data_IF_418842372096
#
_entry.id   IF_418842372096
#
_cell.length_a   1.000
_cell.length_b   1.000
_cell.length_c   1.000
_cell.angle_alpha   90.00
_cell.angle_beta   90.00
_cell.angle_gamma   90.00
#
_symmetry.space_group_name_H-M   'P 1'
#
loop_
_entity.id
_entity.type
_entity.pdbx_description
1 polymer ?
#
# COMPACT_ATOMS: atom_id res chain seq x y z
N UNK A 1 8.11 -7.96 -7.77
CA UNK A 1 7.83 -8.03 -6.40
C UNK A 1 8.49 -7.30 -6.13
N UNK A 2 7.60 -6.34 -5.26
CA UNK A 2 8.77 -5.01 -4.36
C UNK A 2 9.58 -5.62 -3.11
N UNK A 3 9.26 -6.75 -2.37
CA UNK A 3 9.84 -7.29 -1.55
C UNK A 3 11.06 -7.80 -2.05
N UNK A 4 10.96 -8.68 -3.40
CA UNK A 4 12.38 -9.07 -4.15
C UNK A 4 13.25 -8.26 -4.74
N UNK A 5 13.15 -6.65 -5.02
CA UNK A 5 13.78 -5.63 -4.94
C UNK A 5 14.23 -4.97 -4.01
N UNK A 6 13.85 -5.16 -2.84
CA UNK A 6 14.61 -5.06 -1.55
C UNK A 6 15.30 -6.14 -0.38
N UNK A 7 15.46 -7.41 -1.25
CA UNK A 7 15.55 -8.52 -0.52
C UNK A 7 17.31 -8.44 -0.21
N UNK A 8 18.08 -7.40 -0.72
CA UNK A 8 19.46 -6.87 -0.38
C UNK A 8 19.61 -5.60 0.54
N UNK A 9 18.85 -5.23 0.51
CA UNK A 9 18.86 -3.88 1.31
C UNK A 9 17.60 -3.85 2.75
N UNK A 10 17.10 -4.93 2.58
CA UNK A 10 16.07 -4.81 4.06
C UNK A 10 15.53 -6.37 4.05
N UNK A 11 15.66 -6.30 5.83
CA UNK A 11 14.56 -7.81 6.16
C UNK A 11 13.19 -7.48 6.35
N UNK A 12 12.80 -7.84 4.64
CA UNK A 12 11.14 -8.28 4.71
C UNK A 12 10.73 -8.67 4.90
N UNK A 13 9.26 -8.38 6.22
CA UNK A 13 8.12 -9.01 6.31
C UNK A 13 6.72 -8.61 5.75
N UNK A 14 6.43 -10.38 5.04
CA UNK A 14 5.10 -9.96 4.86
C UNK A 14 4.22 -10.26 5.49
N UNK A 15 3.06 -9.06 5.92
CA UNK A 15 2.36 -9.73 6.82
C UNK A 15 0.46 -9.71 6.24
N UNK A 16 -0.25 -10.79 6.17
CA UNK A 16 -1.20 -11.15 4.79
C UNK A 16 -2.14 -12.45 4.93
N UNK A 17 -3.42 -12.86 4.28
CA UNK A 17 -3.88 -14.05 5.06
C UNK A 17 -3.17 -15.05 4.63
N UNK A 18 -3.48 -16.36 4.50
CA UNK A 18 -2.62 -17.39 3.88
C UNK A 18 -2.90 -17.32 2.61
N UNK A 19 -2.08 -17.34 1.78
CA UNK A 19 -1.90 -17.94 0.56
C UNK A 19 -2.76 -18.64 -0.09
N UNK A 20 -3.60 -18.49 -1.45
CA UNK A 20 -4.11 -19.18 -2.58
C UNK A 20 -3.18 -19.10 -3.87
N UNK A 21 -2.02 -18.70 -3.77
CA UNK A 21 -1.30 -18.66 -5.08
C UNK A 21 -0.93 -17.65 -5.48
N UNK A 22 -0.74 -16.47 -4.74
CA UNK A 22 -0.56 -15.13 -4.98
C UNK A 22 1.00 -14.88 -4.53
N UNK A 23 1.37 -15.59 -3.72
CA UNK A 23 2.91 -15.53 -3.05
C UNK A 23 3.93 -16.61 -3.07
N UNK A 24 3.95 -17.42 -4.26
CA UNK A 24 4.49 -18.54 -4.36
C UNK A 24 5.85 -18.21 -4.24
N UNK A 25 5.88 -16.64 -5.44
CA UNK A 25 7.80 -16.33 -4.62
C UNK A 25 7.72 -15.26 -3.93
N UNK A 26 7.09 -15.18 -2.88
CA UNK A 26 8.23 -14.77 -1.42
C UNK A 26 8.96 -15.83 -1.04
N UNK A 27 8.52 -16.72 -0.99
CA UNK A 27 9.82 -17.72 -0.59
C UNK A 27 11.17 -17.90 -1.22
N UNK A 28 11.21 -17.69 -2.93
CA UNK A 28 12.29 -16.91 -3.56
C UNK A 28 13.45 -15.89 -2.98
N UNK A 29 12.24 -14.53 -2.52
CA UNK A 29 12.91 -13.18 -2.76
C UNK A 29 13.65 -13.31 -0.56
N UNK A 30 13.77 -14.35 0.31
CA UNK A 30 14.22 -14.52 1.60
C UNK A 30 13.34 -13.46 2.21
N UNK A 31 12.00 -13.26 1.92
CA UNK A 31 11.20 -12.46 2.71
C UNK A 31 10.31 -13.45 3.92
N UNK A 32 10.46 -12.86 5.12
CA UNK A 32 9.69 -13.70 6.04
C UNK A 32 7.93 -13.11 6.01
N UNK A 33 7.13 -13.97 5.52
CA UNK A 33 5.62 -14.10 5.64
C UNK A 33 5.00 -14.97 7.05
N UNK A 34 4.37 -13.91 7.23
CA UNK A 34 3.74 -13.97 8.63
C UNK A 34 1.61 -14.07 8.37
N UNK A 35 1.41 -15.08 8.67
CA UNK A 35 0.26 -15.60 8.26
C UNK A 35 -0.96 -14.93 8.96
N UNK A 36 -1.69 -13.60 9.24
CA UNK A 36 -2.93 -13.27 9.72
C UNK A 36 -3.83 -13.89 9.24
N UNK A 37 -4.51 -15.14 10.30
CA UNK A 37 -5.95 -15.21 9.41
C UNK A 37 -6.97 -14.20 9.52
N UNK A 38 -8.03 -13.88 8.55
CA UNK A 38 -9.20 -13.17 8.63
C UNK A 38 -8.24 -11.59 8.29
N UNK A 39 -7.29 -11.21 8.00
CA UNK A 39 -7.20 -10.22 7.44
C UNK A 39 -7.61 -9.70 6.21
N UNK A 40 -8.58 -10.63 5.44
CA UNK A 40 -9.46 -10.25 4.46
C UNK A 40 -10.59 -9.43 4.83
N UNK A 41 -12.01 -8.59 4.03
CA UNK A 41 -12.63 -8.32 4.45
C UNK A 41 -13.70 -9.09 4.67
N UNK A 42 -14.57 -9.67 5.59
CA UNK A 42 -15.49 -10.10 6.26
C UNK A 42 -16.62 -9.54 6.70
N UNK A 43 -17.61 -9.69 6.69
CA UNK A 43 -19.07 -9.29 6.57
C UNK A 43 -19.20 -10.13 7.97
N UNK A 44 -18.84 -10.78 8.79
CA UNK A 44 -18.20 -11.55 10.63
C UNK A 44 -17.62 -11.01 11.04
N UNK A 45 -18.38 -9.96 12.35
CA UNK A 45 -17.76 -8.87 12.98
C UNK A 45 -16.45 -9.99 14.06
N UNK A 46 -16.76 -11.00 14.69
CA UNK A 46 -16.28 -11.88 15.49
C UNK A 46 -14.71 -12.14 14.51
N UNK A 47 -15.13 -12.13 13.29
CA UNK A 47 -13.69 -11.62 12.04
C UNK A 47 -12.90 -11.03 11.81
N UNK A 48 -13.29 -9.77 11.64
CA UNK A 48 -12.72 -8.45 12.09
C UNK A 48 -11.95 -8.45 13.44
N UNK A 49 -12.41 -8.79 14.11
CA UNK A 49 -11.50 -8.44 15.39
C UNK A 49 -10.73 -9.22 15.39
N UNK A 50 -10.88 -10.89 15.51
CA UNK A 50 -9.78 -11.68 15.13
C UNK A 50 -8.27 -10.70 14.02
N UNK A 51 -8.95 -10.38 13.37
CA UNK A 51 -7.64 -10.40 11.93
C UNK A 51 -7.76 -8.58 12.63
N UNK A 52 -8.04 -7.63 13.61
CA UNK A 52 -7.58 -6.71 14.47
C UNK A 52 -6.69 -6.86 15.72
N UNK A 53 -6.66 -7.88 16.14
CA UNK A 53 -5.73 -8.24 17.29
C UNK A 53 -4.63 -9.10 16.89
N UNK A 54 -4.93 -9.56 15.18
CA UNK A 54 -3.34 -10.35 14.61
C UNK A 54 -2.97 -9.09 14.30
N UNK A 55 -3.34 -8.28 13.49
CA UNK A 55 -2.32 -7.09 12.82
C UNK A 55 -1.32 -5.90 13.70
N UNK A 56 -2.31 -5.91 14.97
CA UNK A 56 -1.99 -4.81 16.18
C UNK A 56 -0.90 -6.00 16.97
N UNK A 57 -0.96 -7.01 17.46
CA UNK A 57 0.20 -8.22 17.68
C UNK A 57 1.43 -8.16 16.85
N UNK A 58 1.26 -7.89 15.33
CA UNK A 58 1.96 -8.01 14.62
C UNK A 58 3.07 -6.70 14.77
N UNK A 59 2.04 -5.26 14.15
CA UNK A 59 2.65 -4.27 14.50
C UNK A 59 3.52 -3.72 15.73
N UNK A 60 2.92 -4.20 17.23
CA UNK A 60 3.22 -4.56 17.86
C UNK A 60 4.49 -5.10 18.53
N UNK A 61 4.34 -6.08 17.99
CA UNK A 61 5.51 -7.55 18.55
C UNK A 61 7.20 -6.68 18.55
N UNK A 62 7.43 -5.97 18.25
CA UNK A 62 8.79 -5.41 17.34
C UNK A 62 9.26 -4.18 17.44
N UNK A 63 10.05 -3.93 17.81
CA UNK A 63 10.17 -2.01 16.88
C UNK A 63 10.73 -1.83 15.35
N UNK A 64 9.84 -1.99 14.45
CA UNK A 64 9.76 -2.08 13.14
C UNK A 64 10.69 -0.67 13.01
N UNK A 65 11.69 -0.86 11.63
CA UNK A 65 12.23 0.34 11.23
C UNK A 65 11.23 1.17 10.05
N UNK A 66 10.14 0.27 9.55
CA UNK A 66 9.15 0.72 8.36
C UNK A 66 8.30 -0.01 8.59
N UNK A 67 6.79 0.38 9.07
CA UNK A 67 5.82 -0.59 8.47
C UNK A 67 5.17 0.12 7.14
N UNK A 68 5.13 -0.96 5.82
CA UNK A 68 4.18 -0.12 5.09
C UNK A 68 3.04 -0.77 5.02
N UNK A 69 2.16 -0.40 5.08
CA UNK A 69 0.19 -0.49 4.99
C UNK A 69 0.11 -0.69 3.17
N UNK A 70 -0.24 -1.58 2.63
CA UNK A 70 -0.68 -1.45 1.28
C UNK A 70 -1.94 -1.90 1.05
N UNK A 71 -2.63 -2.51 1.44
CA UNK A 71 -3.82 -3.18 0.90
C UNK A 71 -4.63 -2.55 1.58
N UNK A 72 -6.23 -2.07 1.22
CA UNK A 72 -7.24 -1.36 2.02
C UNK A 72 -7.34 -1.69 3.32
N UNK A 73 -7.70 -2.78 3.53
CA UNK A 73 -8.30 -3.09 4.91
C UNK A 73 -7.22 -2.76 5.89
N UNK A 74 -5.31 -3.35 5.80
CA UNK A 74 -4.60 -2.93 6.45
C UNK A 74 -4.46 -1.65 6.20
N UNK A 75 -4.29 -0.98 5.36
CA UNK A 75 -4.41 1.04 5.48
C UNK A 75 -5.37 1.47 6.31
N UNK A 76 -6.66 1.58 6.30
CA UNK A 76 -8.05 1.22 7.15
C UNK A 76 -7.42 0.88 8.91
N UNK A 77 -7.12 -0.02 9.03
CA UNK A 77 -6.68 -0.61 10.56
C UNK A 77 -5.88 -0.01 11.26
N UNK A 78 -4.80 0.06 10.57
CA UNK A 78 -3.22 0.83 10.88
C UNK A 78 -3.68 2.11 11.19
N UNK A 79 -4.18 3.03 10.36
CA UNK A 79 -4.68 4.44 10.73
C UNK A 79 -5.65 4.71 11.63
N UNK A 80 -7.07 3.37 12.02
CA UNK A 80 -7.50 3.63 13.19
C UNK A 80 -6.72 3.50 14.24
N UNK A 81 -6.01 2.48 14.34
CA UNK A 81 -4.85 2.49 15.07
C UNK A 81 -4.16 3.11 15.83
N UNK A 82 -3.58 3.96 15.25
CA UNK A 82 -2.52 4.85 15.02
C UNK A 82 -3.60 6.32 15.67
N UNK A 83 -4.94 6.59 15.06
CA UNK A 83 -5.71 7.66 15.36
C UNK A 83 -5.92 7.53 16.98
N UNK A 84 -6.38 6.13 17.03
CA UNK A 84 -6.97 5.79 18.53
C UNK A 84 -6.00 5.81 19.65
N UNK A 85 -4.72 5.74 19.13
CA UNK A 85 -3.75 5.90 20.05
C UNK A 85 -3.39 4.17 20.21
N UNK A 86 -4.18 3.00 20.25
CA UNK A 86 -3.85 1.77 20.06
C UNK A 86 -2.61 0.77 19.79
N UNK A 87 -2.04 1.88 18.33
CA UNK A 87 -0.80 1.83 18.37
C UNK A 87 -0.09 2.60 18.46
N UNK A 88 1.46 3.36 19.57
CA UNK A 88 2.10 3.89 19.16
C UNK A 88 4.00 3.42 18.89
N UNK A 89 3.86 3.80 17.61
CA UNK A 89 5.00 3.54 16.77
C UNK A 89 6.61 3.77 17.82
N UNK A 90 7.19 3.26 17.95
CA UNK A 90 8.74 3.82 18.16
C UNK A 90 9.07 5.14 17.87
N UNK A 91 9.76 5.95 18.30
CA UNK A 91 10.08 7.51 17.82
C UNK A 91 10.97 6.86 16.10
N UNK A 92 11.85 5.99 15.82
CA UNK A 92 12.18 5.62 15.31
C UNK A 92 11.60 5.03 13.58
N UNK A 93 10.29 4.45 14.13
CA UNK A 93 9.60 4.06 13.32
C UNK A 93 8.76 4.45 12.11
N UNK A 94 9.06 4.14 11.15
CA UNK A 94 8.16 5.15 10.15
C UNK A 94 6.89 4.09 9.37
N UNK A 95 5.83 4.84 9.47
CA UNK A 95 4.62 4.42 9.08
C UNK A 95 4.21 4.68 7.84
N UNK A 96 4.72 3.87 6.79
CA UNK A 96 4.27 4.41 5.24
C UNK A 96 2.98 3.87 4.44
N UNK A 97 2.33 4.30 3.56
CA UNK A 97 0.77 4.24 2.96
C UNK A 97 0.73 4.24 1.43
N UNK A 98 0.09 3.39 0.71
CA UNK A 98 0.28 3.83 -0.40
C UNK A 98 -1.71 3.61 -0.57
N UNK A 99 -1.48 4.69 -1.84
CA UNK A 99 -2.99 4.71 -2.28
C UNK A 99 -3.29 4.44 -3.72
N UNK A 100 -3.69 2.83 -3.88
CA UNK A 100 -4.19 2.62 -5.35
C UNK A 100 -5.37 3.36 -5.73
N UNK A 101 -5.92 4.36 -5.10
CA UNK A 101 -6.76 4.46 -5.94
C UNK A 101 -7.17 5.98 -4.64
N UNK A 102 -7.69 7.04 -4.84
CA UNK A 102 -8.65 7.68 -3.95
C UNK A 102 -9.92 6.98 -3.49
N UNK A 103 -10.47 7.07 -2.36
CA UNK A 103 -11.78 6.40 -1.85
C UNK A 103 -12.55 7.31 -2.04
N UNK A 104 -12.69 8.82 -2.78
CA UNK A 104 -13.50 9.53 -3.10
C UNK A 104 -13.67 9.92 -4.78
N UNK A 105 -12.73 8.79 -5.53
CA UNK A 105 -12.18 9.51 -6.99
C UNK A 105 -13.62 8.90 -7.86
N UNK A 106 -13.80 8.85 -8.90
CA UNK A 106 -15.20 8.63 -10.16
C UNK A 106 -14.69 7.37 -9.88
N UNK A 107 -16.28 6.66 -9.68
CA UNK A 107 -16.74 5.36 -9.57
C UNK A 107 -17.61 5.41 -8.19
N UNK A 108 -17.27 6.08 -7.03
CA UNK A 108 -18.43 6.02 -5.93
C UNK A 108 -19.71 6.90 -6.14
N UNK A 109 -20.84 6.52 -5.60
CA UNK A 109 -21.77 7.08 -5.08
C UNK A 109 -21.77 8.26 -4.52
N UNK A 110 -22.17 9.28 -5.63
CA UNK A 110 -22.00 10.47 -5.21
C UNK A 110 -22.26 10.84 -3.66
N UNK A 111 -23.39 10.78 -2.99
CA UNK A 111 -23.26 10.31 -1.43
C UNK A 111 -22.02 10.26 -0.67
N UNK A 112 -21.96 8.54 -1.00
CA UNK A 112 -20.48 7.98 -0.27
C UNK A 112 -19.01 8.93 -0.75
N UNK A 113 -19.28 9.66 -1.89
CA UNK A 113 -17.72 10.32 -2.21
C UNK A 113 -17.68 10.91 -0.99
N UNK A 114 -18.60 12.23 -0.78
CA UNK A 114 -18.71 13.45 0.84
C UNK A 114 -18.50 12.88 1.58
N UNK A 115 -19.01 11.67 2.33
CA UNK A 115 -18.29 10.74 3.41
C UNK A 115 -17.20 10.21 3.43
N UNK A 116 -16.85 9.53 2.49
CA UNK A 116 -15.28 9.00 2.13
C UNK A 116 -14.31 10.25 2.37
N UNK A 117 -14.99 11.08 1.54
CA UNK A 117 -13.56 12.57 1.98
C UNK A 117 -13.86 13.37 3.73
N UNK A 118 -14.84 12.97 4.54
CA UNK A 118 -14.25 13.48 5.71
C UNK A 118 -14.20 12.51 6.21
N UNK A 119 -14.15 10.98 6.28
CA UNK A 119 -13.79 9.77 6.95
C UNK A 119 -12.24 10.36 6.67
N UNK A 120 -11.39 10.26 5.20
CA UNK A 120 -10.19 10.64 5.28
C UNK A 120 -9.63 11.41 5.71
N UNK A 121 -10.40 12.70 5.55
CA UNK A 121 -9.69 14.12 6.07
C UNK A 121 -9.60 13.80 7.93
N UNK A 122 -10.40 13.22 8.27
CA UNK A 122 -10.49 13.07 9.79
C UNK A 122 -9.44 12.19 10.09
N UNK A 123 -8.95 11.39 9.48
CA UNK A 123 -8.48 10.12 9.70
C UNK A 123 -6.66 10.59 9.39
N UNK A 124 -6.37 11.40 8.23
CA UNK A 124 -5.20 11.61 8.52
C UNK A 124 -4.96 13.11 9.51
N UNK A 125 -5.92 13.42 9.80
CA UNK A 125 -5.74 14.77 10.68
C UNK A 125 -5.17 14.06 12.27
N UNK A 126 -6.20 12.84 12.51
CA UNK A 126 -6.23 12.03 13.70
C UNK A 126 -4.45 11.79 13.82
N UNK A 127 -4.06 11.33 12.85
CA UNK A 127 -2.69 10.27 12.61
C UNK A 127 -1.60 11.37 12.32
N UNK A 128 -0.49 10.42 13.60
CA UNK A 128 0.95 10.99 13.54
C UNK A 128 1.19 11.67 12.21
N UNK A 129 2.88 12.30 12.03
CA UNK A 129 3.07 12.33 10.05
C UNK A 129 3.15 10.73 9.65
N UNK A 130 2.67 10.68 8.50
CA UNK A 130 2.84 9.39 7.72
C UNK A 130 3.87 9.77 6.42
N UNK A 131 3.89 8.52 6.06
CA UNK A 131 4.90 8.46 4.52
C UNK A 131 3.60 8.37 3.33
N UNK A 132 2.93 9.22 2.57
CA UNK A 132 1.75 8.85 1.80
C UNK A 132 2.48 8.74 0.56
N UNK A 133 2.34 7.62 -0.23
CA UNK A 133 2.85 7.18 -1.15
C UNK A 133 1.72 7.44 -1.93
N UNK A 134 1.65 7.74 -3.27
CA UNK A 134 1.03 8.41 -4.47
C UNK A 134 0.95 7.58 -6.02
N UNK A 135 0.64 7.07 -6.67
CA UNK A 135 0.90 6.30 -7.61
C UNK A 135 1.39 7.01 -9.03
N UNK A 136 0.38 8.36 -8.66
CA UNK A 136 0.53 9.82 -9.62
C UNK A 136 0.44 11.25 -9.09
N UNK A 137 0.90 11.86 -9.92
CA UNK A 137 1.13 13.29 -9.37
C UNK A 137 -0.08 14.04 -9.22
N UNK A 138 -0.60 13.27 -10.30
CA UNK A 138 -2.43 13.47 -10.63
C UNK A 138 -3.52 13.65 -9.34
N UNK A 139 -3.06 12.23 -8.73
CA UNK A 139 -3.49 11.37 -7.58
C UNK A 139 -2.99 12.51 -6.33
N UNK A 140 -2.00 12.42 -6.08
CA UNK A 140 -1.33 13.52 -5.27
C UNK A 140 -2.38 14.89 -4.72
N UNK A 141 -2.45 15.40 -6.17
CA UNK A 141 -3.20 16.45 -6.41
C UNK A 141 -4.65 16.48 -6.42
N UNK A 142 -5.23 15.76 -6.53
CA UNK A 142 -6.73 14.91 -5.62
C UNK A 142 -6.74 15.29 -4.20
N UNK A 143 -5.69 14.28 -3.73
CA UNK A 143 -5.63 14.18 -2.40
C UNK A 143 -5.82 15.97 -1.77
N UNK A 144 -4.92 16.28 -2.13
CA UNK A 144 -4.72 17.77 -1.78
C UNK A 144 -5.82 18.51 -2.04
N UNK A 145 -6.45 18.64 -2.93
CA UNK A 145 -8.29 19.12 -2.98
C UNK A 145 -8.96 18.53 -2.41
N UNK A 146 -8.99 17.58 -2.01
CA UNK A 146 -10.01 16.46 -1.37
C UNK A 146 -9.88 16.99 0.42
N UNK A 147 -8.39 16.42 0.74
CA UNK A 147 -8.10 17.23 2.32
C UNK A 147 -8.00 18.35 2.65
N UNK A 148 -7.32 19.18 2.03
CA UNK A 148 -6.82 20.34 2.00
C UNK A 148 -5.25 20.14 2.48
N UNK A 149 -4.94 21.21 1.75
CA UNK A 149 -3.14 21.25 1.97
C UNK A 149 -2.66 21.01 3.18
N UNK A 150 -3.19 21.45 4.41
CA UNK A 150 -3.14 21.82 5.88
C UNK A 150 -2.89 20.71 6.20
N UNK A 151 -3.63 19.71 6.30
CA UNK A 151 -3.86 18.59 6.74
C UNK A 151 -2.17 17.63 6.05
N UNK A 152 -2.22 17.55 5.08
CA UNK A 152 -0.93 16.91 4.37
C UNK A 152 0.08 17.64 4.53
N UNK A 153 0.33 18.75 5.25
CA UNK A 153 1.26 19.31 5.09
C UNK A 153 2.46 18.64 6.53
N UNK A 154 1.46 18.35 7.52
CA UNK A 154 1.37 17.10 8.31
C UNK A 154 2.65 16.01 8.05
N UNK A 155 1.75 15.22 6.82
CA UNK A 155 2.30 14.28 6.35
C UNK A 155 3.97 14.64 5.29
N UNK A 156 5.05 13.30 5.26
CA UNK A 156 5.48 13.03 3.75
C UNK A 156 4.94 12.87 2.38
N UNK A 157 4.90 13.48 1.38
CA UNK A 157 3.96 12.86 0.29
C UNK A 157 5.36 12.56 -0.59
N UNK A 158 4.80 11.46 -1.51
CA UNK A 158 5.75 10.78 -2.03
C UNK A 158 5.26 10.58 -3.42
N UNK A 159 5.57 10.62 -4.54
CA UNK A 159 4.94 9.66 -6.13
C UNK A 159 6.11 8.67 -6.44
N UNK A 160 5.50 7.72 -6.26
CA UNK A 160 5.81 6.79 -6.79
C UNK A 160 5.47 5.84 -7.66
N UNK A 161 5.45 6.05 -8.67
CA UNK A 161 4.95 5.06 -9.92
C UNK A 161 5.34 3.47 -9.74
N UNK A 162 3.73 2.83 -9.89
CA UNK A 162 3.99 1.21 -10.09
C UNK A 162 5.42 1.23 -11.41
N UNK A 163 5.99 0.39 -11.22
CA UNK A 163 7.32 -0.23 -11.80
C UNK A 163 7.47 -1.83 -11.79
N UNK A 164 7.25 -2.09 -13.74
CA UNK A 164 7.47 -3.70 -13.87
C UNK A 164 8.52 -4.22 -14.36
N UNK A 165 9.05 -5.73 -13.80
CA UNK A 165 10.47 -5.72 -14.04
C UNK A 165 9.73 -6.41 -15.90
N UNK A 166 10.38 -6.37 -16.57
CA UNK A 166 9.38 -7.27 -17.94
C UNK A 166 10.53 -8.44 -18.40
N UNK A 167 11.39 -8.78 -17.85
CA UNK A 167 12.15 -9.71 -18.23
C UNK A 167 12.81 -9.26 -19.41
N UNK A 168 13.61 -9.94 -20.09
CA UNK A 168 14.29 -9.62 -21.60
C UNK A 168 13.15 -9.88 -22.82
N UNK A 169 13.51 -8.20 -22.91
CA UNK A 169 13.01 -8.14 -24.45
C UNK A 169 13.16 -9.21 -25.62
N UNK A 170 11.95 -9.20 -26.06
CA UNK A 170 11.96 -9.97 -27.18
C UNK A 170 12.56 -9.59 -27.90
N UNK A 171 14.05 -10.37 -28.87
CA UNK A 171 14.71 -9.89 -29.80
C UNK A 171 13.99 -9.16 -31.06
N UNK A 172 13.99 -8.29 -31.53
CA UNK A 172 13.58 -7.54 -32.35
C UNK A 172 13.55 -8.15 -33.85
N UNK A 173 12.89 -9.08 -34.83
CA UNK A 173 13.71 -9.64 -36.00
C UNK A 173 14.41 -8.90 -36.91
N UNK A 174 15.21 -9.43 -37.33
CA UNK A 174 16.09 -8.62 -38.51
C UNK A 174 15.32 -7.96 -39.38
N UNK A 175 15.43 -7.34 -39.79
CA UNK A 175 14.43 -6.33 -41.10
C UNK A 175 14.68 -7.22 -42.56
N UNK A 176 13.56 -7.72 -42.55
CA UNK A 176 13.42 -8.22 -44.01
C UNK A 176 14.16 -7.47 -44.79
N UNK A 177 15.21 -8.38 -45.58
CA UNK A 177 15.42 -7.93 -47.05
C UNK A 177 14.71 -7.50 -47.75
N UNK A 178 14.70 -5.88 -48.04
CA UNK A 178 13.74 -5.30 -49.35
C UNK A 178 14.59 -6.02 -50.63
N UNK A 179 13.53 -7.01 -51.28
CA UNK A 179 13.68 -7.25 -52.44
C UNK A 179 13.94 -6.19 -53.10
N UNK A 180 15.33 -5.65 -53.50
CA UNK A 180 14.94 -4.46 -54.78
C UNK A 180 14.38 -5.19 -55.91
N UNK A 181 13.23 -4.49 -56.22
CA UNK A 181 12.20 -4.89 -57.58
C UNK A 181 13.11 -3.43 -57.97
N UNK A 182 13.88 -4.11 -59.24
CA UNK A 182 14.71 -3.65 -60.05
C UNK A 182 13.75 -3.92 -61.26
N UNK A 183 13.18 -3.26 -61.77
CA UNK A 183 12.38 -2.96 -63.36
C UNK A 183 11.88 -1.71 -63.94
#
# INVERSE_FOLDING_TARGET
MLARALQDAAEVHVVSEADRGGYVDLKASGARHHVVQRLKSSLNPGHLWRGWCGFLGIVQSRPWSLVWLHARLPVLLGRLALALRLWRPAPETRVALTYHGLPFGPGHRSGMAALSRRVEQALLAACPPLDLIFLTVTQKQRMVTAVGASVLRRHRCHVLPNSSDLGPLPQRPDPEPQAAHWF
#
